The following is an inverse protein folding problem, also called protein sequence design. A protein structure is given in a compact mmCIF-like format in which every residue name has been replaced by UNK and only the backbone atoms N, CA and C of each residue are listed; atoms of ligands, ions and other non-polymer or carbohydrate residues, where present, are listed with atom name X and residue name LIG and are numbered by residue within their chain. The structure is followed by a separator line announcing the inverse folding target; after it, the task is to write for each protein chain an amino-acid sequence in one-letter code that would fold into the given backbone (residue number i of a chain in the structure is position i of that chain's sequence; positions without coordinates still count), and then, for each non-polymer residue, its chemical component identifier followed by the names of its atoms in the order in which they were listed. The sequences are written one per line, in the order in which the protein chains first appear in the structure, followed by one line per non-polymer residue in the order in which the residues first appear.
data_IF_879990516240
#
_entry.id   IF_879990516240
#
_cell.length_a   1.000
_cell.length_b   1.000
_cell.length_c   1.000
_cell.angle_alpha   90.00
_cell.angle_beta   90.00
_cell.angle_gamma   90.00
#
_symmetry.space_group_name_H-M   'P 1'
#
loop_
_entity.id
_entity.type
_entity.pdbx_description
1 polymer ?
#
# COMPACT_ATOMS: atom_id res chain seq x y z
N UNK A 1 5.93 -17.02 -1.75
CA UNK A 1 5.10 -15.56 -1.98
C UNK A 1 6.31 -14.88 -1.42
N UNK A 2 7.01 -14.26 -2.26
CA UNK A 2 7.89 -12.98 -2.10
C UNK A 2 6.87 -11.61 -2.82
N UNK A 3 6.49 -10.58 -1.96
CA UNK A 3 5.95 -8.97 -2.43
C UNK A 3 6.69 -8.26 -1.97
N UNK A 4 7.66 -7.68 -3.28
CA UNK A 4 8.42 -6.04 -2.54
C UNK A 4 7.96 -4.89 -3.06
N UNK A 5 8.16 -4.19 -2.31
CA UNK A 5 7.20 -2.76 -2.79
C UNK A 5 8.40 -1.81 -3.66
N UNK A 6 8.18 -1.88 -4.86
CA UNK A 6 8.15 -0.77 -5.84
C UNK A 6 7.08 0.33 -5.38
N UNK A 7 8.17 1.67 -5.14
CA UNK A 7 7.08 3.00 -5.46
C UNK A 7 6.34 3.23 -6.11
N UNK A 8 5.03 3.55 -6.25
CA UNK A 8 3.45 3.40 -6.85
C UNK A 8 4.26 5.35 -7.71
N UNK A 9 4.04 5.37 -8.93
CA UNK A 9 3.85 6.77 -9.67
C UNK A 9 2.42 7.33 -9.06
N UNK A 10 2.81 8.68 -8.43
CA UNK A 10 1.97 9.15 -8.17
C UNK A 10 1.37 10.16 -9.36
N UNK A 11 -0.05 10.39 -9.57
CA UNK A 11 -0.23 11.43 -11.03
C UNK A 11 -1.13 12.19 -10.27
N UNK A 12 -0.65 13.74 -9.50
CA UNK A 12 -2.04 14.45 -9.46
C UNK A 12 -3.13 14.57 -10.58
N UNK A 13 -4.57 14.64 -10.19
CA UNK A 13 -5.20 15.25 -11.67
C UNK A 13 -5.95 16.35 -10.77
N UNK A 14 -5.55 17.47 -11.85
CA UNK A 14 -5.62 18.65 -11.41
C UNK A 14 -6.67 19.20 -12.12
N UNK A 15 -6.07 18.79 -13.76
CA UNK A 15 -6.75 19.46 -15.35
C UNK A 15 -6.66 18.05 -16.24
N UNK A 16 -7.13 18.68 -17.46
CA UNK A 16 -7.79 17.24 -18.23
C UNK A 16 -6.23 17.56 -19.02
N UNK A 17 -4.97 18.01 -18.86
CA UNK A 17 -4.14 17.51 -19.18
C UNK A 17 -2.98 16.33 -18.79
N UNK A 18 -3.61 15.86 -17.15
CA UNK A 18 -3.02 15.49 -16.38
C UNK A 18 -3.80 13.74 -16.72
N UNK A 19 -5.11 13.91 -16.96
CA UNK A 19 -5.71 12.74 -17.84
C UNK A 19 -4.93 12.07 -18.86
N UNK A 20 -4.21 12.77 -20.08
CA UNK A 20 -3.56 12.35 -21.08
C UNK A 20 -1.96 11.78 -20.69
N UNK A 21 -1.43 12.50 -19.00
CA UNK A 21 -0.66 12.64 -18.93
C UNK A 21 -0.30 10.51 -18.36
N UNK A 22 -1.01 10.26 -17.41
CA UNK A 22 -1.61 9.27 -16.31
C UNK A 22 -2.29 8.22 -17.50
N UNK A 23 -2.82 8.29 -19.24
CA UNK A 23 -3.04 7.00 -19.74
C UNK A 23 -2.07 6.99 -20.22
N UNK A 24 -0.85 7.85 -20.63
CA UNK A 24 0.88 7.33 -21.27
C UNK A 24 1.23 6.68 -20.51
N UNK A 25 1.35 7.06 -19.12
CA UNK A 25 2.36 6.50 -17.98
C UNK A 25 1.18 4.88 -17.71
N UNK A 26 0.46 4.87 -17.83
CA UNK A 26 -0.24 3.66 -17.47
C UNK A 26 0.23 2.88 -18.38
N UNK A 27 0.30 3.04 -20.03
CA UNK A 27 0.15 1.90 -21.07
C UNK A 27 1.83 1.86 -20.97
N UNK A 28 2.55 2.72 -20.69
CA UNK A 28 3.88 2.22 -20.56
C UNK A 28 4.02 1.12 -18.95
N UNK A 29 3.72 1.54 -17.94
CA UNK A 29 3.61 0.16 -17.18
C UNK A 29 2.69 -0.96 -17.31
N UNK A 30 1.66 -1.07 -18.15
CA UNK A 30 1.09 -1.97 -18.78
C UNK A 30 1.91 -3.07 -19.75
N UNK A 31 2.89 -2.57 -20.46
CA UNK A 31 3.86 -3.13 -21.53
C UNK A 31 4.63 -3.65 -20.95
N UNK A 32 5.32 -2.62 -19.70
CA UNK A 32 6.46 -3.36 -18.98
C UNK A 32 6.40 -4.59 -18.04
N UNK A 33 4.92 -4.57 -17.57
CA UNK A 33 4.57 -5.51 -16.65
C UNK A 33 4.31 -6.94 -17.50
N UNK A 34 4.47 -6.92 -18.72
CA UNK A 34 4.87 -7.94 -19.60
C UNK A 34 2.84 -8.18 -19.23
N UNK A 35 1.85 -7.91 -19.33
CA UNK A 35 0.88 -8.12 -19.76
C UNK A 35 0.37 -9.01 -20.90
N UNK A 36 -0.70 -9.90 -21.35
CA UNK A 36 -1.09 -10.20 -22.18
C UNK A 36 -1.70 -8.82 -23.23
N UNK A 37 -1.74 -9.15 -24.62
CA UNK A 37 -2.16 -7.86 -24.92
C UNK A 37 -3.50 -7.48 -24.84
N UNK A 38 -4.58 -8.33 -24.73
CA UNK A 38 -5.49 -7.55 -24.06
C UNK A 38 -6.03 -7.52 -23.40
N UNK A 39 -5.47 -7.30 -22.03
CA UNK A 39 -5.15 -6.38 -20.49
C UNK A 39 -4.74 -5.89 -20.54
N UNK A 40 -3.32 -5.33 -21.36
CA UNK A 40 -2.66 -4.30 -21.71
C UNK A 40 -3.40 -3.01 -22.32
N UNK A 41 -4.55 -3.17 -23.44
CA UNK A 41 -5.23 -2.08 -23.73
C UNK A 41 -6.38 -1.79 -22.30
N UNK A 42 -6.33 -2.91 -21.56
CA UNK A 42 -7.85 -1.98 -20.51
C UNK A 42 -6.99 -1.32 -19.33
N UNK A 43 -5.93 -1.49 -18.94
CA UNK A 43 -4.71 -0.28 -17.91
C UNK A 43 -5.13 1.24 -18.40
N UNK A 44 -5.14 1.86 -19.53
CA UNK A 44 -5.38 2.98 -19.85
C UNK A 44 -6.60 3.36 -19.90
N UNK A 45 -7.38 2.42 -20.14
CA UNK A 45 -8.92 2.77 -20.69
C UNK A 45 -9.10 2.78 -18.81
N UNK A 46 -9.23 2.26 -18.21
CA UNK A 46 -9.06 2.25 -16.78
C UNK A 46 -8.86 3.18 -16.44
N UNK A 47 -7.89 4.00 -16.18
CA UNK A 47 -7.12 5.08 -15.91
C UNK A 47 -7.48 6.58 -16.58
N UNK A 48 -8.10 6.49 -18.09
CA UNK A 48 -8.59 7.43 -18.27
C UNK A 48 -9.87 7.92 -17.55
N UNK A 49 -11.04 6.69 -17.36
CA UNK A 49 -11.64 6.52 -16.86
C UNK A 49 -12.40 7.18 -15.20
N UNK A 50 -11.00 6.69 -14.62
CA UNK A 50 -10.73 7.09 -12.78
C UNK A 50 -10.23 8.64 -13.11
N UNK A 51 -9.55 8.69 -13.46
CA UNK A 51 -8.95 10.87 -14.05
C UNK A 51 -9.97 11.40 -13.96
N UNK A 52 -10.51 10.66 -15.36
CA UNK A 52 -11.99 11.48 -15.95
C UNK A 52 -12.67 12.20 -14.33
N UNK A 53 -13.32 10.76 -13.92
CA UNK A 53 -14.19 11.15 -12.80
C UNK A 53 -13.86 11.70 -11.46
N UNK A 54 -12.33 11.70 -11.07
CA UNK A 54 -11.54 12.07 -9.98
C UNK A 54 -12.05 14.20 -10.42
N UNK A 55 -11.81 14.69 -11.62
CA UNK A 55 -11.92 15.30 -12.30
C UNK A 55 -13.69 16.25 -12.06
N UNK A 56 -14.10 15.55 -12.93
CA UNK A 56 -15.84 16.06 -12.49
C UNK A 56 -16.24 15.97 -11.90
N UNK A 57 -16.15 14.73 -10.84
CA UNK A 57 -17.02 14.33 -10.14
C UNK A 57 -16.41 15.12 -8.16
N UNK A 58 -14.90 15.17 -8.29
CA UNK A 58 -14.24 15.54 -7.04
C UNK A 58 -12.93 16.67 -7.25
N UNK A 59 -13.40 17.15 -8.43
CA UNK A 59 -12.78 18.81 -8.96
C UNK A 59 -10.89 18.25 -9.05
N UNK A 60 -10.75 17.38 -8.26
CA UNK A 60 -8.93 16.85 -8.21
C UNK A 60 -8.95 15.70 -7.25
N UNK A 61 -8.26 14.58 -7.54
CA UNK A 61 -7.08 14.22 -6.81
C UNK A 61 -6.03 13.59 -7.38
N UNK A 62 -6.08 12.11 -7.04
CA UNK A 62 -4.41 11.27 -7.37
C UNK A 62 -4.26 9.90 -8.15
N UNK A 63 -4.05 9.67 -9.08
CA UNK A 63 -3.83 8.54 -9.72
C UNK A 63 -2.58 7.72 -8.77
N UNK A 64 -2.71 6.54 -7.99
CA UNK A 64 -1.52 5.93 -8.06
C UNK A 64 -1.36 4.37 -8.63
N UNK A 65 0.06 4.44 -9.48
CA UNK A 65 0.38 2.89 -10.33
C UNK A 65 1.19 2.75 -9.86
N UNK A 66 1.08 1.08 -9.65
CA UNK A 66 2.65 0.42 -10.21
C UNK A 66 2.20 -1.04 -10.47
N UNK A 67 3.85 -1.62 -11.31
CA UNK A 67 3.58 -3.32 -11.17
C UNK A 67 3.58 -4.42 -10.34
N UNK A 68 2.33 -4.83 -10.18
CA UNK A 68 3.05 -6.01 -8.84
C UNK A 68 3.69 -6.59 -9.38
N UNK A 69 4.69 -7.38 -8.46
CA UNK A 69 5.57 -8.49 -8.55
C UNK A 69 4.86 -10.06 -9.17
N UNK A 70 5.62 -10.69 -9.59
CA UNK A 70 5.38 -11.48 -10.25
C UNK A 70 4.92 -13.47 -9.56
N UNK A 71 5.28 -13.58 -8.53
CA UNK A 71 5.15 -14.31 -7.76
C UNK A 71 3.21 -14.81 -7.75
N UNK A 72 2.77 -14.22 -8.12
CA UNK A 72 1.14 -13.75 -8.28
C UNK A 72 1.15 -13.81 -9.73
N UNK A 73 1.44 -13.45 -10.51
CA UNK A 73 1.84 -13.12 -11.71
C UNK A 73 1.86 -11.97 -11.98
N UNK A 74 1.59 -11.23 -13.38
CA UNK A 74 2.14 -10.28 -14.11
C UNK A 74 0.66 -9.07 -14.13
N UNK A 75 0.83 -7.58 -13.49
CA UNK A 75 -0.45 -7.37 -12.69
C UNK A 75 -0.06 -6.20 -12.97
N UNK A 76 -1.08 -5.01 -13.13
CA UNK A 76 -0.86 -3.43 -13.07
C UNK A 76 -2.27 -3.16 -11.74
N UNK A 77 -1.89 -2.41 -10.84
CA UNK A 77 -2.80 -2.08 -9.61
C UNK A 77 -2.78 -0.53 -9.87
N UNK A 78 -3.95 -0.03 -10.16
CA UNK A 78 -4.24 1.34 -9.91
C UNK A 78 -5.25 1.95 -9.09
N UNK A 79 -5.09 2.56 -8.09
CA UNK A 79 -5.74 3.37 -6.91
C UNK A 79 -6.00 4.88 -7.34
N UNK A 80 -7.58 5.05 -7.45
CA UNK A 80 -7.88 6.43 -7.84
C UNK A 80 -8.10 6.86 -6.34
N UNK A 81 -7.73 8.34 -5.39
CA UNK A 81 -8.35 8.58 -4.30
C UNK A 81 -8.60 10.44 -4.66
N UNK A 82 -9.66 10.79 -4.24
CA UNK A 82 -10.08 12.00 -3.69
C UNK A 82 -10.65 12.65 -2.79
N UNK A 83 -10.83 13.66 -2.23
CA UNK A 83 -11.15 14.52 -1.15
C UNK A 83 -12.33 15.24 -1.45
N UNK A 84 -13.09 14.66 -2.33
CA UNK A 84 -14.45 15.48 -3.04
C UNK A 84 -15.64 14.76 -2.02
N UNK A 85 -16.92 15.07 -2.67
CA UNK A 85 -18.31 14.92 -2.06
C UNK A 85 -18.46 13.56 -1.65
N UNK A 86 -18.12 12.44 -2.16
CA UNK A 86 -17.95 11.04 -2.04
C UNK A 86 -19.38 10.62 -2.48
N UNK A 87 -20.34 9.42 -2.76
CA UNK A 87 -21.31 8.86 -3.11
C UNK A 87 -22.17 7.97 -2.19
N UNK A 88 -23.42 8.77 -1.81
CA UNK A 88 -24.81 8.35 -0.99
C UNK A 88 -24.94 6.65 -1.45
N UNK A 89 -25.16 6.82 -2.82
CA UNK A 89 -25.74 5.41 -3.32
C UNK A 89 -24.63 4.61 -4.02
N UNK A 90 -23.55 3.88 -3.33
CA UNK A 90 -22.62 3.20 -4.01
C UNK A 90 -23.06 2.45 -4.88
N UNK A 91 -24.27 1.79 -4.48
CA UNK A 91 -24.87 0.41 -5.72
C UNK A 91 -25.48 1.30 -7.14
N UNK A 92 -25.94 2.13 -6.79
CA UNK A 92 -26.50 2.90 -7.97
C UNK A 92 -25.36 3.68 -9.00
N UNK A 93 -24.20 4.24 -8.18
CA UNK A 93 -23.16 4.58 -8.77
C UNK A 93 -22.49 3.34 -9.58
N UNK A 94 -22.50 2.23 -9.76
CA UNK A 94 -22.10 0.67 -9.78
C UNK A 94 -22.80 0.19 -11.03
N UNK A 95 -24.03 0.89 -11.03
CA UNK A 95 -25.23 0.44 -12.28
C UNK A 95 -24.85 1.13 -13.72
N UNK A 96 -24.74 0.09 -14.67
CA UNK A 96 -24.65 1.12 -15.51
C UNK A 96 -25.35 2.11 -16.70
N UNK A 97 -25.42 2.75 -17.37
CA UNK A 97 -26.07 3.84 -17.80
C UNK A 97 -26.40 4.84 -16.66
N UNK A 98 -25.98 4.81 -15.06
CA UNK A 98 -26.19 6.01 -14.22
C UNK A 98 -24.63 7.03 -14.12
N UNK A 99 -25.18 7.86 -15.23
CA UNK A 99 -24.37 9.27 -14.98
C UNK A 99 -25.46 10.50 -14.22
N UNK A 100 -24.22 11.31 -13.18
CA UNK A 100 -24.96 12.02 -12.72
C UNK A 100 -24.77 13.62 -13.46
N UNK A 101 -23.48 13.57 -14.85
CA UNK A 101 -22.82 14.64 -15.56
C UNK A 101 -23.36 14.44 -16.96
N UNK A 102 -24.24 13.54 -17.36
CA UNK A 102 -24.32 13.92 -18.49
C UNK A 102 -23.40 12.87 -19.95
N UNK A 103 -22.62 12.30 -19.19
CA UNK A 103 -21.50 11.51 -19.66
C UNK A 103 -22.65 10.04 -19.89
N UNK A 104 -21.99 9.19 -21.17
CA UNK A 104 -22.36 7.66 -21.31
C UNK A 104 -22.91 6.81 -20.14
N UNK A 105 -22.77 7.15 -19.28
CA UNK A 105 -23.51 6.24 -17.84
C UNK A 105 -22.02 5.02 -17.47
N UNK A 106 -21.04 4.72 -18.51
CA UNK A 106 -20.29 3.87 -18.07
C UNK A 106 -19.38 3.48 -16.91
N UNK A 107 -18.49 5.21 -16.39
CA UNK A 107 -17.75 5.30 -15.44
C UNK A 107 -17.32 4.15 -14.84
N UNK A 108 -17.97 3.57 -13.99
CA UNK A 108 -17.00 3.39 -12.56
C UNK A 108 -17.74 1.53 -12.95
N UNK A 109 -18.81 1.68 -13.26
CA UNK A 109 -19.46 0.20 -13.92
C UNK A 109 -17.99 -0.46 -15.13
N UNK A 110 -18.14 0.14 -15.80
CA UNK A 110 -16.58 -0.19 -17.07
C UNK A 110 -15.80 -0.33 -16.38
N UNK A 111 -15.11 0.75 -15.54
CA UNK A 111 -13.83 0.28 -14.64
C UNK A 111 -13.76 -1.21 -13.96
N UNK A 112 -15.03 -1.26 -13.15
CA UNK A 112 -15.61 -3.22 -12.53
C UNK A 112 -15.48 -3.84 -13.45
N UNK A 113 -15.56 -3.52 -14.79
CA UNK A 113 -15.93 -4.68 -15.73
C UNK A 113 -14.30 -4.98 -16.27
N UNK A 114 -13.48 -4.19 -16.58
CA UNK A 114 -12.61 -4.06 -17.31
C UNK A 114 -11.77 -4.61 -16.07
N UNK A 115 -11.31 -4.54 -15.09
CA UNK A 115 -10.52 -4.91 -13.59
C UNK A 115 -10.97 -6.98 -13.02
N UNK A 116 -9.83 -6.73 -12.94
CA UNK A 116 -9.53 -8.28 -12.34
C UNK A 116 -9.68 -8.42 -11.24
N UNK A 117 -9.51 -7.72 -10.58
CA UNK A 117 -9.93 -7.22 -9.22
C UNK A 117 -10.45 -5.72 -8.91
N UNK A 118 -11.74 -5.55 -8.01
CA UNK A 118 -12.11 -3.75 -7.91
C UNK A 118 -12.97 -4.01 -6.44
N UNK A 119 -12.67 -3.01 -5.87
CA UNK A 119 -13.11 -1.92 -4.66
C UNK A 119 -13.17 -1.14 -4.58
N UNK A 120 -14.14 -0.49 -3.88
CA UNK A 120 -14.66 1.00 -3.65
C UNK A 120 -14.84 1.00 -2.32
N UNK A 121 -14.40 2.76 -1.84
CA UNK A 121 -14.90 2.67 -0.59
C UNK A 121 -14.97 4.15 -0.36
N UNK A 122 -16.40 4.47 -0.11
CA UNK A 122 -17.06 6.04 -0.79
C UNK A 122 -17.61 5.85 0.70
N UNK A 123 -17.16 7.37 1.42
CA UNK A 123 -18.54 8.13 2.29
C UNK A 123 -18.71 9.14 1.89
N UNK A 124 -19.72 9.71 2.12
CA UNK A 124 -20.40 11.68 2.22
C UNK A 124 -20.33 11.97 3.43
N UNK A 125 -19.55 13.32 3.34
CA UNK A 125 -18.68 13.73 2.63
C UNK A 125 -17.31 13.52 2.78
N UNK A 126 -16.89 12.50 2.75
CA UNK A 126 -15.33 12.26 3.04
C UNK A 126 -14.71 11.55 1.80
N UNK A 127 -14.90 11.88 0.51
CA UNK A 127 -14.49 11.35 -0.74
C UNK A 127 -14.43 9.69 -1.14
N UNK A 128 -13.74 9.65 -2.12
CA UNK A 128 -13.81 8.23 -2.43
C UNK A 128 -12.45 7.48 -2.44
N UNK A 129 -11.69 6.29 -2.30
CA UNK A 129 -11.28 5.64 -3.16
C UNK A 129 -11.43 4.30 -3.69
N UNK A 130 -10.94 4.26 -5.17
CA UNK A 130 -10.94 3.09 -5.82
C UNK A 130 -9.73 2.22 -6.65
N UNK A 131 -9.82 1.41 -6.11
CA UNK A 131 -9.01 0.32 -6.22
C UNK A 131 -9.37 -0.42 -8.01
N UNK A 132 -8.58 -0.47 -8.63
CA UNK A 132 -8.59 -1.75 -9.74
C UNK A 132 -7.32 -2.20 -9.74
N UNK A 133 -7.59 -3.79 -10.50
CA UNK A 133 -5.93 -4.69 -10.61
C UNK A 133 -6.48 -5.29 -12.10
N UNK A 134 -5.61 -5.08 -13.29
CA UNK A 134 -5.58 -5.96 -13.82
C UNK A 134 -4.00 -7.19 -13.90
N UNK A 135 -5.00 -8.34 -14.16
CA UNK A 135 -4.25 -9.42 -14.25
C UNK A 135 -3.99 -10.24 -15.09
N UNK A 136 -3.27 -11.28 -15.63
CA UNK A 136 -2.99 -11.12 -17.16
C UNK A 136 -3.30 -13.34 -16.66
N UNK A 137 -3.75 -13.56 -15.57
CA UNK A 137 -4.57 -14.87 -15.18
C UNK A 137 -5.39 -15.20 -14.14
N UNK A 138 -6.42 -15.78 -14.78
CA UNK A 138 -7.74 -15.83 -13.85
C UNK A 138 -7.77 -16.42 -13.06
N UNK A 139 -6.57 -17.18 -12.16
CA UNK A 139 -6.21 -18.44 -11.06
C UNK A 139 -6.92 -17.07 -9.84
N UNK A 140 -7.50 -17.29 -9.32
CA UNK A 140 -7.58 -16.69 -7.88
C UNK A 140 -6.46 -16.46 -7.01
N UNK A 141 -5.90 -15.65 -6.60
CA UNK A 141 -5.02 -15.58 -5.58
C UNK A 141 -6.16 -16.39 -3.96
N UNK A 142 -5.64 -17.43 -3.93
CA UNK A 142 -6.60 -18.33 -2.95
C UNK A 142 -5.05 -18.14 -1.54
N UNK A 143 -4.87 -16.99 -1.33
CA UNK A 143 -3.71 -16.48 -0.63
C UNK A 143 -4.26 -16.34 0.60
N UNK A 144 -4.44 -16.84 1.80
CA UNK A 144 -4.83 -16.81 3.46
C UNK A 144 -4.30 -15.72 4.09
N UNK A 145 -3.45 -14.75 2.77
CA UNK A 145 -3.26 -13.58 3.44
C UNK A 145 -3.34 -12.59 2.19
N UNK A 146 -3.96 -11.42 2.83
CA UNK A 146 -4.48 -9.86 1.65
C UNK A 146 -3.05 -9.24 2.67
N UNK A 147 -2.72 -8.33 1.37
CA UNK A 147 -1.91 -7.59 1.33
C UNK A 147 -1.87 -6.39 1.12
N UNK A 148 -1.36 -4.97 0.88
CA UNK A 148 -0.95 -4.14 -0.20
C UNK A 148 -0.29 -3.12 0.70
N UNK A 149 0.35 -2.24 -0.15
CA UNK A 149 1.20 -1.16 0.21
C UNK A 149 0.77 -0.23 -0.33
N UNK A 150 1.31 0.84 -0.24
CA UNK A 150 0.84 2.40 -0.75
C UNK A 150 3.01 3.09 0.01
N UNK A 151 3.57 3.15 -1.11
CA UNK A 151 4.92 3.79 -0.76
C UNK A 151 4.80 5.07 -1.98
N UNK A 152 5.03 6.42 -2.03
CA UNK A 152 5.77 7.49 -2.70
C UNK A 152 6.77 8.44 -2.13
N UNK A 153 7.77 8.61 -2.86
CA UNK A 153 8.87 9.67 -2.89
C UNK A 153 8.34 11.04 -2.30
N UNK A 154 9.19 11.78 -1.24
CA UNK A 154 8.97 13.14 -0.73
C UNK A 154 8.89 14.06 -2.33
N UNK A 155 8.49 14.88 -1.82
CA UNK A 155 8.10 16.06 -2.78
C UNK A 155 9.60 16.75 -3.80
N UNK A 156 9.14 16.33 -5.19
CA UNK A 156 10.21 16.80 -5.60
C UNK A 156 11.23 15.48 -5.75
N UNK A 157 11.31 14.77 -5.46
CA UNK A 157 12.44 13.31 -5.38
C UNK A 157 11.73 12.43 -6.38
N UNK A 158 12.78 11.75 -6.93
CA UNK A 158 12.33 10.90 -7.76
C UNK A 158 12.24 8.77 -7.24
N UNK A 159 13.00 9.19 -6.40
CA UNK A 159 13.63 7.74 -5.53
C UNK A 159 12.94 7.90 -3.97
N UNK A 160 12.12 6.73 -3.47
CA UNK A 160 11.42 7.32 -2.48
C UNK A 160 12.58 6.98 -1.00
N UNK A 161 12.96 7.27 -0.79
CA UNK A 161 13.39 7.04 1.02
C UNK A 161 13.04 5.82 1.43
N UNK A 162 12.19 5.46 1.93
CA UNK A 162 11.11 4.27 2.48
C UNK A 162 11.27 2.68 1.43
N UNK A 163 11.28 1.89 2.08
CA UNK A 163 10.95 0.80 1.60
C UNK A 163 9.79 -0.26 2.28
N UNK A 164 9.63 -1.53 1.51
CA UNK A 164 8.90 -2.13 2.65
C UNK A 164 8.85 -3.76 1.59
N UNK A 165 8.10 -4.89 2.36
CA UNK A 165 8.50 -5.73 1.82
C UNK A 165 7.93 -6.77 2.50
N UNK A 166 7.33 -8.12 1.72
CA UNK A 166 6.34 -9.09 2.66
C UNK A 166 6.72 -10.16 1.85
N UNK A 167 7.45 -11.33 2.85
CA UNK A 167 7.48 -12.90 2.59
C UNK A 167 6.62 -13.85 3.47
N UNK A 168 6.08 -14.81 2.26
CA UNK A 168 5.49 -15.73 2.89
C UNK A 168 5.84 -17.40 2.57
N UNK A 169 6.08 -18.01 3.02
CA UNK A 169 5.97 -19.65 2.92
C UNK A 169 5.65 -20.02 3.88
N UNK A 170 4.91 -21.25 3.57
CA UNK A 170 4.02 -21.69 4.25
C UNK A 170 3.26 -21.75 6.04
N UNK A 171 3.55 -22.18 6.58
CA UNK A 171 3.30 -20.99 7.65
C UNK A 171 3.73 -19.98 8.49
N UNK A 172 4.58 -19.54 8.06
CA UNK A 172 5.22 -18.25 8.05
C UNK A 172 5.24 -16.97 7.50
N UNK A 173 4.83 -15.79 8.20
CA UNK A 173 4.95 -14.83 7.63
C UNK A 173 6.09 -13.52 7.63
N UNK A 174 6.88 -12.90 7.38
CA UNK A 174 7.40 -12.13 7.55
C UNK A 174 7.01 -10.66 6.91
N UNK A 175 6.87 -9.27 7.43
CA UNK A 175 6.65 -7.55 6.90
C UNK A 175 7.74 -6.76 7.29
N UNK A 176 8.02 -6.00 6.68
CA UNK A 176 9.11 -5.16 6.98
C UNK A 176 8.93 -3.80 6.77
N UNK A 177 9.01 -3.03 7.48
CA UNK A 177 8.89 -1.15 6.21
C UNK A 177 9.93 -0.44 7.25
N UNK A 178 10.60 0.24 6.07
CA UNK A 178 11.91 0.52 6.41
C UNK A 178 11.51 2.53 5.82
N UNK A 179 12.46 3.33 6.64
CA UNK A 179 12.38 4.46 6.74
C UNK A 179 13.78 4.94 6.88
N UNK A 180 14.33 5.38 5.16
CA UNK A 180 16.28 5.71 5.18
C UNK A 180 16.47 6.70 5.61
N UNK A 181 17.04 7.39 6.03
CA UNK A 181 17.47 8.94 6.65
C UNK A 181 17.98 9.64 5.77
N UNK A 182 16.40 10.63 6.11
CA UNK A 182 16.33 11.31 4.63
C UNK A 182 15.29 11.38 3.56
N UNK A 183 15.77 11.90 2.49
CA UNK A 183 14.80 11.51 1.05
C UNK A 183 15.96 11.57 -0.25
N UNK A 184 15.22 10.95 -1.19
CA UNK A 184 15.90 10.66 -2.44
C UNK A 184 16.98 9.63 -2.53
N UNK A 185 18.17 9.79 -2.84
CA UNK A 185 18.53 8.33 -3.68
C UNK A 185 19.77 7.99 -2.36
N UNK A 186 19.67 8.96 -1.18
CA UNK A 186 20.67 8.11 -0.54
C UNK A 186 20.40 7.64 0.59
N UNK A 187 18.63 8.04 0.84
CA UNK A 187 18.17 7.29 1.78
C UNK A 187 17.66 5.97 1.04
N UNK A 188 17.18 6.00 0.41
CA UNK A 188 16.65 4.72 -1.06
C UNK A 188 17.41 3.91 -1.36
N UNK A 189 19.20 4.04 -1.12
CA UNK A 189 19.87 3.08 -1.11
C UNK A 189 19.95 2.11 0.35
N UNK A 190 19.85 3.07 1.69
CA UNK A 190 20.22 2.95 2.96
C UNK A 190 18.75 1.57 2.97
N UNK A 191 17.75 1.81 2.75
CA UNK A 191 16.31 1.09 2.32
C UNK A 191 16.53 0.31 1.77
N UNK A 192 17.28 -0.06 0.46
CA UNK A 192 17.37 -1.02 -0.40
C UNK A 192 18.69 -1.88 0.28
N UNK A 193 19.36 -2.16 0.62
CA UNK A 193 20.65 -2.29 1.75
C UNK A 193 19.85 -2.85 2.60
N UNK A 194 18.77 -2.15 3.38
CA UNK A 194 18.01 -2.90 4.76
C UNK A 194 17.04 -4.28 3.97
N UNK A 195 16.62 -4.38 3.14
CA UNK A 195 15.64 -5.29 2.10
C UNK A 195 16.58 -6.64 1.76
N UNK A 196 17.96 -6.06 1.14
CA UNK A 196 18.74 -6.99 0.48
C UNK A 196 19.01 -7.59 2.18
N UNK A 197 19.62 -7.46 3.06
CA UNK A 197 19.50 -8.30 4.15
C UNK A 197 18.29 -8.98 5.14
N UNK A 198 17.16 -8.13 4.34
CA UNK A 198 15.73 -8.95 5.20
C UNK A 198 15.59 -10.35 4.06
N UNK A 199 15.62 -10.21 2.79
CA UNK A 199 15.09 -11.46 1.88
C UNK A 199 16.32 -12.42 2.37
N UNK A 200 17.44 -12.65 3.06
CA UNK A 200 18.24 -13.17 3.88
C UNK A 200 18.06 -13.90 5.19
N UNK A 201 17.47 -12.91 5.68
CA UNK A 201 17.03 -13.26 7.18
C UNK A 201 15.62 -13.37 7.60
N UNK A 202 14.28 -13.09 6.52
CA UNK A 202 13.46 -12.70 6.50
C UNK A 202 12.59 -13.78 7.52
N UNK A 203 12.53 -14.87 7.62
CA UNK A 203 12.18 -15.81 8.48
C UNK A 203 12.86 -16.19 10.35
N UNK A 204 13.62 -15.40 10.21
CA UNK A 204 14.35 -15.37 11.92
C UNK A 204 13.33 -14.65 12.36
N UNK A 205 13.94 -14.68 13.76
CA UNK A 205 13.38 -13.32 14.75
C UNK A 205 13.44 -11.95 14.16
N UNK A 206 12.87 -10.91 14.52
CA UNK A 206 12.71 -9.58 14.31
C UNK A 206 13.58 -9.31 15.36
N UNK A 207 14.04 -9.16 16.55
CA UNK A 207 15.51 -8.64 16.76
C UNK A 207 16.68 -9.33 16.35
N UNK A 208 17.40 -10.59 15.40
CA UNK A 208 18.20 -10.91 14.77
C UNK A 208 18.22 -10.74 13.81
N UNK A 209 17.42 -10.16 12.87
CA UNK A 209 17.09 -9.25 11.82
C UNK A 209 17.79 -8.21 11.95
N UNK A 210 17.43 -7.32 12.95
CA UNK A 210 17.56 -5.84 13.16
C UNK A 210 19.16 -6.04 13.65
N UNK A 211 19.14 -6.92 14.35
CA UNK A 211 20.98 -7.16 14.40
C UNK A 211 21.93 -7.01 13.08
N UNK A 212 21.58 -7.90 12.32
CA UNK A 212 22.21 -8.29 11.26
C UNK A 212 22.20 -6.89 10.17
N UNK A 213 21.12 -6.43 9.89
CA UNK A 213 20.75 -5.20 9.29
C UNK A 213 21.59 -3.59 9.69
N UNK A 214 21.33 -4.02 11.47
CA UNK A 214 22.56 -2.62 12.11
C UNK A 214 24.07 -2.82 11.18
N UNK A 215 24.64 -3.92 11.39
CA UNK A 215 25.68 -4.47 10.95
C UNK A 215 26.05 -4.01 9.39
N UNK A 216 25.20 -4.25 8.96
CA UNK A 216 25.21 -3.76 7.20
C UNK A 216 24.98 -2.10 6.90
N UNK A 217 24.17 -1.89 7.75
CA UNK A 217 24.21 -0.32 7.47
C UNK A 217 24.91 0.62 7.80
N UNK A 218 25.99 0.14 8.90
CA UNK A 218 27.08 0.94 9.01
C UNK A 218 27.64 2.04 8.61
N UNK A 219 27.97 1.88 7.19
CA UNK A 219 28.35 2.44 6.47
C UNK A 219 27.72 3.28 5.83
N UNK A 220 26.84 3.23 6.29
CA UNK A 220 25.59 4.34 5.08
C UNK A 220 24.86 4.66 5.71
N UNK A 221 23.27 6.18 5.51
CA UNK A 221 22.67 7.51 6.06
C UNK A 221 22.42 6.26 7.67
N UNK A 222 22.00 5.32 7.62
CA UNK A 222 21.18 4.23 8.28
C UNK A 222 19.99 4.43 8.29
N UNK A 223 18.40 4.04 9.15
CA UNK A 223 17.39 3.52 8.57
C UNK A 223 16.87 3.33 10.20
N UNK A 224 15.42 4.07 10.08
CA UNK A 224 14.61 3.27 10.99
C UNK A 224 13.83 2.26 10.84
N UNK A 225 13.70 1.21 11.31
CA UNK A 225 13.35 -0.09 10.40
C UNK A 225 12.44 -0.63 11.49
N UNK A 226 11.15 -1.33 11.10
CA UNK A 226 10.23 -2.40 12.00
C UNK A 226 9.88 -3.46 11.06
N UNK A 227 9.75 -4.93 12.22
CA UNK A 227 9.78 -6.04 11.16
C UNK A 227 8.86 -6.37 12.20
N UNK A 228 7.71 -7.28 11.46
CA UNK A 228 6.73 -8.19 12.17
C UNK A 228 7.19 -9.29 11.48
N UNK A 229 7.13 -10.32 12.28
CA UNK A 229 7.32 -11.82 12.07
C UNK A 229 5.79 -12.89 12.73
N UNK A 230 5.69 -13.57 11.97
CA UNK A 230 4.28 -14.20 12.05
C UNK A 230 4.22 -15.93 11.77
N UNK A 231 3.79 -15.94 13.01
CA UNK A 231 3.31 -17.70 12.49
C UNK A 231 2.33 -18.34 12.49
N UNK A 232 1.39 -18.70 11.73
CA UNK A 232 0.21 -18.17 10.78
C UNK A 232 -0.65 -19.52 12.03
N UNK A 233 -0.20 -20.55 12.02
CA UNK A 233 -0.24 -21.97 12.48
C UNK A 233 -1.59 -20.92 13.93
N UNK A 234 -0.28 -20.49 14.84
CA UNK A 234 -0.29 -20.19 16.22
C UNK A 234 -1.33 -19.06 15.89
N UNK A 235 -1.17 -17.91 15.07
CA UNK A 235 -2.22 -16.40 15.02
C UNK A 235 -0.65 -15.42 16.04
N UNK A 236 0.70 -16.03 15.89
CA UNK A 236 1.59 -15.16 16.74
C UNK A 236 2.04 -13.59 16.02
N UNK A 237 2.00 -12.86 16.33
CA UNK A 237 2.79 -11.93 16.14
C UNK A 237 4.14 -11.79 16.91
N UNK A 238 5.02 -11.64 16.23
CA UNK A 238 6.40 -11.47 16.62
C UNK A 238 7.08 -9.83 16.36
N UNK A 239 7.16 -8.95 17.11
CA UNK A 239 7.38 -7.13 16.69
C UNK A 239 8.72 -6.94 16.85
N UNK A 240 9.08 -5.89 16.42
CA UNK A 240 10.52 -5.57 16.79
C UNK A 240 10.93 -3.91 15.50
N UNK A 241 10.91 -3.15 16.31
CA UNK A 241 11.24 -1.63 15.50
C UNK A 241 11.73 -0.86 16.19
N UNK A 242 13.13 -0.27 15.28
CA UNK A 242 13.85 0.54 16.13
C UNK A 242 13.56 2.08 15.11
N UNK A 243 13.33 3.49 15.36
CA UNK A 243 13.21 4.31 15.09
C UNK A 243 11.74 4.94 15.15
N UNK A 244 11.20 5.33 14.24
CA UNK A 244 9.67 6.12 13.67
C UNK A 244 9.05 5.56 13.29
N UNK A 245 9.49 4.34 12.96
CA UNK A 245 8.20 3.22 12.02
C UNK A 245 6.96 3.03 12.67
N UNK A 246 5.77 3.19 12.53
CA UNK A 246 4.35 3.02 12.94
C UNK A 246 4.45 1.51 13.09
N UNK A 247 3.91 0.52 13.86
CA UNK A 247 2.85 -0.57 13.57
C UNK A 247 1.94 -0.38 14.75
N UNK A 248 0.64 -1.09 14.38
CA UNK A 248 -0.42 -1.39 14.70
C UNK A 248 -1.18 -2.64 14.24
N UNK A 249 -2.06 -2.91 15.36
CA UNK A 249 -2.94 -3.85 14.92
C UNK A 249 -4.18 -3.24 15.22
N UNK A 250 -5.46 -3.86 14.65
CA UNK A 250 -6.34 -3.36 14.65
C UNK A 250 -7.32 -4.99 14.38
N UNK A 251 -8.95 -4.88 15.55
CA UNK A 251 -9.11 -5.80 15.23
C UNK A 251 -10.26 -6.09 14.88
N UNK A 252 -11.13 -7.23 14.79
CA UNK A 252 -12.48 -7.18 14.44
C UNK A 252 -13.31 -5.87 15.05
N UNK A 253 -13.33 -5.54 15.95
CA UNK A 253 -14.32 -4.38 16.84
C UNK A 253 -13.63 -2.82 16.37
N UNK A 254 -12.65 -2.66 15.38
CA UNK A 254 -11.92 -1.61 15.42
C UNK A 254 -11.01 -1.09 16.65
N UNK A 255 -10.53 -1.36 17.35
CA UNK A 255 -9.72 -1.53 18.71
C UNK A 255 -8.44 -1.53 18.18
N UNK A 256 -7.68 -0.38 18.42
CA UNK A 256 -6.47 -0.35 17.93
C UNK A 256 -5.45 -0.83 18.86
N UNK A 257 -4.32 -1.39 18.77
CA UNK A 257 -3.23 -1.86 19.63
C UNK A 257 -1.63 -1.73 19.45
N UNK A 258 -1.11 -0.08 19.29
CA UNK A 258 0.21 0.05 19.09
C UNK A 258 1.11 -0.83 19.26
N UNK A 259 1.87 -1.67 18.34
CA UNK A 259 3.09 -2.21 18.42
C UNK A 259 4.44 -1.20 18.75
N UNK A 260 5.18 -1.86 19.88
CA UNK A 260 6.13 -1.14 20.27
C UNK A 260 7.36 -1.11 19.53
N UNK A 261 7.72 0.45 19.25
CA UNK A 261 9.17 0.24 19.20
C UNK A 261 10.23 1.40 19.75
N UNK A 262 11.25 1.05 19.77
CA UNK A 262 12.39 1.15 20.58
C UNK A 262 13.02 3.00 19.66
N UNK A 263 13.43 3.34 20.61
CA UNK A 263 14.00 4.83 19.92
C UNK A 263 15.45 4.65 19.50
N UNK A 264 15.80 4.75 18.06
CA UNK A 264 17.27 4.84 17.81
C UNK A 264 17.50 5.01 16.21
N UNK A 265 18.64 4.56 15.60
CA UNK A 265 19.12 4.72 14.01
C UNK A 265 19.92 3.51 13.76
N UNK A 266 18.77 2.38 12.92
CA UNK A 266 20.02 1.27 12.64
C UNK A 266 20.89 1.14 11.86
N UNK A 267 21.79 0.82 12.00
CA UNK A 267 23.50 1.76 11.17
C UNK A 267 24.21 2.50 12.32
N UNK A 268 23.49 3.37 12.90
CA UNK A 268 24.20 4.23 13.89
C UNK A 268 24.06 3.94 15.13
N UNK A 269 22.92 4.09 16.13
CA UNK A 269 22.77 3.78 17.37
C UNK A 269 21.72 3.20 17.71
N UNK A 270 22.10 2.27 18.34
CA UNK A 270 20.85 0.92 19.02
C UNK A 270 21.31 1.17 20.66
N UNK A 271 20.03 1.16 21.05
CA UNK A 271 20.58 1.36 22.74
C UNK A 271 19.51 -0.09 23.21
N UNK A 272 18.70 -0.21 22.46
CA UNK A 272 18.23 -1.36 22.62
C UNK A 272 17.20 -2.57 22.03
N UNK A 273 17.29 -3.48 21.62
CA UNK A 273 16.60 -4.52 21.04
C UNK A 273 15.72 -5.21 21.64
N UNK A 274 14.50 -5.20 21.21
CA UNK A 274 13.31 -6.13 21.93
C UNK A 274 12.34 -5.89 20.93
N UNK A 275 12.04 -7.78 21.16
CA UNK A 275 10.95 -8.08 20.29
C UNK A 275 9.19 -8.46 21.32
N UNK A 276 8.60 -7.79 21.10
CA UNK A 276 7.47 -8.51 21.68
C UNK A 276 6.50 -9.40 20.84
N UNK A 277 5.13 -9.96 21.57
CA UNK A 277 4.66 -10.83 21.05
C UNK A 277 3.20 -10.43 21.33
N UNK A 278 2.61 -10.76 20.16
CA UNK A 278 1.22 -10.15 19.96
C UNK A 278 0.63 -11.45 19.51
N UNK A 279 -1.21 -11.20 19.31
CA UNK A 279 -2.24 -12.41 18.70
C UNK A 279 -2.28 -11.11 17.66
N UNK A 280 -2.50 -11.93 16.63
CA UNK A 280 -2.92 -11.53 15.63
C UNK A 280 -3.60 -12.30 14.51
N UNK A 281 -5.02 -12.31 14.68
CA UNK A 281 -6.26 -13.57 14.07
C UNK A 281 -6.73 -13.06 13.15
N UNK A 282 -7.62 -14.49 12.57
CA UNK A 282 -8.67 -13.95 11.22
C UNK A 282 -9.90 -12.77 11.25
N UNK A 283 -9.20 -11.86 10.60
CA UNK A 283 -9.71 -10.65 10.15
C UNK A 283 -9.02 -9.67 10.61
N UNK A 284 -7.92 -9.38 11.23
CA UNK A 284 -7.43 -8.54 12.36
C UNK A 284 -6.58 -8.11 10.99
N UNK A 285 -6.19 -6.76 10.88
CA UNK A 285 -5.32 -5.70 10.48
C UNK A 285 -3.84 -5.34 11.30
N UNK A 286 -3.13 -6.15 10.01
CA UNK A 286 -1.44 -4.80 10.47
C UNK A 286 -1.16 -3.87 9.80
N UNK A 287 -0.94 -2.91 10.23
CA UNK A 287 -1.14 -1.84 9.59
C UNK A 287 0.34 -1.31 9.96
N UNK A 288 1.34 -0.89 9.60
CA UNK A 288 2.44 -0.66 9.43
C UNK A 288 2.78 0.52 8.33
N UNK A 289 3.98 1.59 9.13
CA UNK A 289 3.71 3.27 8.07
C UNK A 289 4.92 3.61 8.69
N UNK A 290 5.56 4.46 7.63
CA UNK A 290 6.89 5.53 7.81
C UNK A 290 6.43 6.47 8.56
N UNK A 291 6.93 7.57 9.36
CA UNK A 291 6.54 8.94 9.76
C UNK A 291 6.04 9.85 8.40
N UNK A 292 6.64 9.43 7.17
CA UNK A 292 5.21 10.28 6.34
C UNK A 292 3.84 10.27 6.49
N UNK A 293 3.07 9.76 7.18
CA UNK A 293 1.84 9.32 7.80
C UNK A 293 1.94 9.74 9.11
N UNK A 294 1.02 10.72 9.44
CA UNK A 294 0.09 10.50 10.43
C UNK A 294 -0.24 9.54 11.72
N UNK A 295 0.77 9.75 12.65
CA UNK A 295 0.00 8.42 13.66
C UNK A 295 -1.63 8.81 14.40
N UNK A 296 -1.98 10.16 14.03
CA UNK A 296 -3.41 10.61 14.74
C UNK A 296 -4.58 10.41 13.80
N UNK A 297 -4.81 8.81 13.66
CA UNK A 297 -6.28 8.11 12.99
C UNK A 297 -6.66 7.14 14.54
N UNK A 298 -8.06 6.90 13.44
CA UNK A 298 -8.90 5.65 13.91
C UNK A 298 -9.89 4.94 13.13
N UNK A 299 -9.26 3.76 13.22
CA UNK A 299 -9.89 2.98 11.71
C UNK A 299 -11.59 3.54 12.25
N UNK A 300 -12.10 3.20 13.45
CA UNK A 300 -13.44 3.62 14.23
C UNK A 300 -14.09 5.00 13.16
N UNK A 301 -12.91 6.08 12.82
CA UNK A 301 -13.82 7.25 12.04
C UNK A 301 -13.87 6.34 10.29
N UNK A 302 -13.87 5.29 10.00
CA UNK A 302 -14.10 5.36 8.82
C UNK A 302 -15.27 4.13 8.59
N UNK A 303 -16.41 4.21 8.61
CA UNK A 303 -17.52 3.61 8.44
C UNK A 303 -17.20 2.24 7.53
N UNK A 304 -17.09 0.70 8.32
CA UNK A 304 -17.32 -0.11 7.02
C UNK A 304 -15.67 -0.55 6.05
N UNK A 305 -14.63 0.40 6.57
CA UNK A 305 -13.76 0.74 5.82
C UNK A 305 -12.60 -1.06 5.84
N UNK A 306 -12.85 -1.64 7.41
CA UNK A 306 -12.40 -3.02 7.74
C UNK A 306 -12.44 -4.03 6.62
N UNK A 307 -13.84 -3.64 5.84
CA UNK A 307 -14.36 -5.04 5.77
C UNK A 307 -13.80 -4.90 3.75
N UNK A 308 -12.97 -3.87 3.35
CA UNK A 308 -12.91 -3.41 2.10
C UNK A 308 -11.02 -3.92 2.09
N UNK A 309 -10.98 -4.10 0.79
CA UNK A 309 -9.71 -4.72 0.14
C UNK A 309 -8.44 -4.51 1.17
N UNK A 310 -7.10 -4.68 1.31
CA UNK A 310 -6.11 -3.98 2.35
C UNK A 310 -5.57 -2.32 1.19
N UNK A 311 -6.00 -3.03 -0.39
CA UNK A 311 -5.53 -1.58 -1.16
C UNK A 311 -6.51 -0.52 -0.38
N UNK A 312 -7.42 -0.57 -0.33
CA UNK A 312 -8.44 0.44 -0.37
C UNK A 312 -8.10 1.19 1.17
N UNK A 313 -7.90 0.11 2.09
CA UNK A 313 -7.80 0.55 3.47
C UNK A 313 -6.19 1.54 3.21
N UNK A 314 -5.34 0.55 2.57
CA UNK A 314 -4.32 1.75 2.29
C UNK A 314 -4.79 2.66 1.73
N UNK A 315 -4.95 2.87 0.53
CA UNK A 315 -5.16 4.63 -0.11
C UNK A 315 -6.59 5.40 1.47
N UNK A 316 -7.43 5.12 1.40
CA UNK A 316 -8.06 5.96 2.26
C UNK A 316 -6.86 6.32 3.38
N UNK A 317 -6.55 5.58 4.02
CA UNK A 317 -5.55 6.11 5.39
C UNK A 317 -4.64 6.87 4.65
N UNK A 318 -3.60 6.36 3.46
CA UNK A 318 -2.78 7.44 2.91
C UNK A 318 -3.29 8.78 2.29
N UNK A 319 -4.20 8.83 1.77
CA UNK A 319 -4.87 10.07 1.13
C UNK A 319 -4.91 10.53 2.74
N UNK A 320 -5.67 10.53 3.75
CA UNK A 320 -5.72 11.17 4.63
C UNK A 320 -4.79 11.51 5.80
N UNK A 321 -3.97 11.03 5.78
CA UNK A 321 -2.69 10.82 6.70
C UNK A 321 -1.65 11.29 6.23
N UNK A 322 -0.83 11.24 4.58
CA UNK A 322 -0.16 11.70 4.18
C UNK A 322 0.26 13.11 4.97
N UNK A 323 1.31 13.31 5.22
CA UNK A 323 1.65 14.70 5.73
C UNK A 323 2.41 15.44 4.99
N UNK A 324 2.64 14.97 3.57
CA UNK A 324 2.79 15.79 2.82
C UNK A 324 4.61 16.39 1.70
N UNK A 325 5.56 16.06 3.33
CA UNK A 325 6.64 16.75 3.30
C UNK A 325 7.87 15.77 3.16
N UNK A 326 7.21 14.89 2.82
CA UNK A 326 8.48 13.23 3.14
C UNK A 326 7.94 12.08 2.60
N UNK A 327 9.24 11.56 2.26
CA UNK A 327 8.72 10.05 1.55
C UNK A 327 7.58 9.26 2.90
N UNK A 328 6.49 8.75 2.26
CA UNK A 328 4.94 7.98 3.17
C UNK A 328 5.03 6.55 2.11
N UNK A 329 4.98 5.68 3.09
CA UNK A 329 4.71 4.43 2.95
C UNK A 329 3.55 3.99 4.23
N UNK A 330 3.25 3.52 3.82
CA UNK A 330 2.03 1.83 4.73
C UNK A 330 2.02 0.82 4.28
N UNK A 331 1.76 -0.56 4.82
CA UNK A 331 1.75 -1.49 4.56
C UNK A 331 0.77 -1.91 5.59
N UNK A 332 -0.37 -2.34 4.88
CA UNK A 332 -1.44 -3.10 5.44
C UNK A 332 -1.52 -4.59 4.60
N UNK A 333 -1.90 -5.41 5.88
CA UNK A 333 -1.74 -6.90 5.42
C UNK A 333 -3.58 -7.36 6.66
N UNK A 334 -3.74 -8.68 6.38
CA UNK A 334 -4.73 -9.07 7.12
C UNK A 334 -5.02 -11.06 6.58
N UNK A 335 -4.86 -11.20 7.39
CA UNK A 335 -5.25 -13.03 7.08
C UNK A 335 -6.86 -12.88 6.66
N UNK A 336 -6.93 -13.68 5.73
CA UNK A 336 -8.80 -13.74 5.53
C UNK A 336 -9.09 -15.33 6.31
N UNK A 337 -10.08 -15.29 6.55
CA UNK A 337 -10.89 -16.09 7.27
C UNK A 337 -11.03 -17.06 6.23
N UNK A 338 -10.66 -18.16 6.62
CA UNK A 338 -10.96 -19.51 6.27
C UNK A 338 -12.37 -19.65 5.72
#
# INVERSE_FOLDING_TARGET
MSIYGHQQASIPIADRSCIGEARRLSAEMAERARLKAADTGRVPLIVSELATNLLLHAQSGEILLRIVPVELGPAVEIIAIDRGPGMADLKRCLTDGYSSVGTRGCGLGAVRRLSTDFDIYSTQPAGTAVLSRVRSFDAPLNAQIQFSAISTPAPNETECGDAWYVRHAEQRLSAIVVDGLGHGPLAALAATEALRVFIEHSFNSPVHYLEAVHVALHASRGAAIAMAAVELESHRLHFAGVGNISGCLVNASGKSQSLLSHNGIVGAHIRKLQQLEYQWNNGDLLIMHSDGMSTRWKLSSYPGLMLADTGVIAAILYRDCKRGRDDATILVARLKAN
#
